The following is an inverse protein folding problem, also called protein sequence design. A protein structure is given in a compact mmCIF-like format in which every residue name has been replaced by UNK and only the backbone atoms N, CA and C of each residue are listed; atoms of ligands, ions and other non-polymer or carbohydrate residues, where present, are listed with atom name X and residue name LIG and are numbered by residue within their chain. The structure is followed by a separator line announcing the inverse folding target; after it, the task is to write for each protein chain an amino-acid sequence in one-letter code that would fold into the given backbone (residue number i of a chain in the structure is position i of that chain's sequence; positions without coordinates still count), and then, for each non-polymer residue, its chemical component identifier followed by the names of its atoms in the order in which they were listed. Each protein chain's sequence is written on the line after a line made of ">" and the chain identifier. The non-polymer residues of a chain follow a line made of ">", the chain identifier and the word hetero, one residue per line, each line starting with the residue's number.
data_IF_537395615682
#
_entry.id   IF_537395615682
#
_cell.length_a   1.000
_cell.length_b   1.000
_cell.length_c   1.000
_cell.angle_alpha   90.00
_cell.angle_beta   90.00
_cell.angle_gamma   90.00
#
_symmetry.space_group_name_H-M   'P 1'
#
loop_
_entity.id
_entity.type
_entity.pdbx_description
1 polymer ?
#
# COMPACT_ATOMS: atom_id res chain seq x y z
N UNK A 1 -9.31 -2.70 4.73
CA UNK A 1 -8.63 -1.01 4.10
C UNK A 1 -7.86 -1.05 2.61
N UNK A 2 -6.20 -0.87 3.51
CA UNK A 2 -5.28 -1.18 2.26
C UNK A 2 -5.44 -2.33 1.04
N UNK A 3 -5.79 -3.45 2.58
CA UNK A 3 -5.78 -4.94 1.65
C UNK A 3 -6.65 -4.51 0.60
N UNK A 4 -8.17 -4.49 0.94
CA UNK A 4 -9.23 -4.14 -0.26
C UNK A 4 -9.04 -3.46 -1.51
N UNK A 5 -8.68 -2.30 -1.28
CA UNK A 5 -8.05 -1.57 -2.51
C UNK A 5 -7.13 -2.19 -3.45
N UNK A 6 -6.19 -2.59 -2.56
CA UNK A 6 -4.83 -3.15 -3.50
C UNK A 6 -5.66 -4.68 -3.93
N UNK A 7 -6.69 -5.51 -3.75
CA UNK A 7 -7.34 -6.29 -4.21
C UNK A 7 -8.23 -5.46 -5.47
N UNK A 8 -8.56 -5.03 -5.96
CA UNK A 8 -9.52 -4.44 -6.72
C UNK A 8 -8.93 -3.53 -7.55
N UNK A 9 -7.62 -2.35 -7.34
CA UNK A 9 -7.79 -1.65 -7.89
C UNK A 9 -6.55 -2.21 -9.19
N UNK A 10 -5.99 -1.34 -10.40
CA UNK A 10 -5.37 -1.72 -11.03
C UNK A 10 -3.63 -1.91 -10.70
N UNK A 11 -3.42 -2.94 -11.06
CA UNK A 11 -1.63 -2.97 -10.50
C UNK A 11 -0.70 -2.12 -11.19
N UNK A 12 -0.76 -0.62 -11.07
CA UNK A 12 -0.30 -0.09 -11.58
C UNK A 12 0.50 0.80 -10.90
N UNK A 13 1.21 1.81 -10.77
CA UNK A 13 1.56 2.67 -10.22
C UNK A 13 1.02 3.96 -9.69
N UNK A 14 0.18 4.89 -10.54
CA UNK A 14 -0.70 5.23 -10.71
C UNK A 14 -2.52 4.79 -10.33
N UNK A 15 -2.81 3.39 -10.69
CA UNK A 15 -3.49 2.81 -9.94
C UNK A 15 -3.56 2.86 -8.63
N UNK A 16 -2.71 2.33 -7.96
CA UNK A 16 -2.19 1.93 -6.58
C UNK A 16 -2.31 3.28 -5.77
N UNK A 17 -1.70 4.38 -6.19
CA UNK A 17 -1.23 5.65 -5.28
C UNK A 17 -2.77 6.23 -5.72
N UNK A 18 -3.21 6.43 -6.35
CA UNK A 18 -4.65 7.30 -6.88
C UNK A 18 -6.05 6.54 -5.70
N UNK A 19 -6.11 5.49 -5.76
CA UNK A 19 -7.12 4.77 -4.80
C UNK A 19 -6.88 4.85 -3.43
N UNK A 20 -5.25 4.82 -3.13
CA UNK A 20 -4.93 4.44 -1.75
C UNK A 20 -4.79 5.92 -1.35
N UNK A 21 -4.71 7.27 -2.31
CA UNK A 21 -4.77 8.15 -1.36
C UNK A 21 -6.29 8.85 -0.98
N UNK A 22 -6.93 8.58 -2.00
CA UNK A 22 -8.53 8.70 -2.04
C UNK A 22 -9.20 8.23 -1.11
N UNK A 23 -8.53 6.73 -0.42
CA UNK A 23 -9.37 6.26 0.89
C UNK A 23 -8.93 6.88 1.59
N UNK A 24 -7.39 7.11 1.80
CA UNK A 24 -6.76 8.08 2.95
C UNK A 24 -7.84 9.58 3.28
N UNK A 25 -7.65 9.89 2.10
CA UNK A 25 -8.72 11.21 2.06
C UNK A 25 -10.22 10.98 2.79
N UNK A 26 -10.64 9.75 2.37
CA UNK A 26 -12.06 10.21 2.62
C UNK A 26 -12.21 9.66 4.09
N UNK A 27 -11.39 8.92 4.88
CA UNK A 27 -11.00 8.47 5.87
C UNK A 27 -10.48 9.63 6.87
N UNK A 28 -10.33 11.01 6.42
CA UNK A 28 -9.67 12.04 7.15
C UNK A 28 -8.39 11.17 7.89
N UNK A 29 -8.10 10.70 6.97
CA UNK A 29 -6.83 10.32 7.25
C UNK A 29 -5.19 11.15 6.68
N UNK A 30 -4.06 11.29 7.45
CA UNK A 30 -2.64 12.04 7.23
C UNK A 30 -2.40 11.07 6.03
N UNK A 31 -1.94 11.37 4.80
CA UNK A 31 -1.03 10.43 3.85
C UNK A 31 0.10 10.03 4.42
N UNK A 32 1.03 11.06 5.03
CA UNK A 32 2.74 10.71 5.55
C UNK A 32 2.32 9.66 6.76
N UNK A 33 1.72 9.08 7.45
CA UNK A 33 1.71 8.11 8.72
C UNK A 33 0.85 7.17 8.33
N UNK A 34 0.51 7.24 7.40
CA UNK A 34 -0.71 6.03 6.44
C UNK A 34 0.33 5.66 5.66
N UNK A 35 1.27 6.03 4.96
CA UNK A 35 2.21 5.73 4.13
C UNK A 35 3.13 4.84 4.91
N UNK A 36 3.35 5.64 5.61
CA UNK A 36 4.60 5.04 6.33
C UNK A 36 4.77 3.96 6.86
N UNK A 37 3.47 3.29 7.79
CA UNK A 37 2.53 2.46 8.40
C UNK A 37 2.56 0.93 7.21
N UNK A 38 1.98 1.36 6.21
CA UNK A 38 2.07 0.66 4.82
C UNK A 38 3.26 0.00 4.17
N UNK A 39 4.60 1.29 4.29
CA UNK A 39 5.97 0.63 4.25
C UNK A 39 6.43 -0.65 5.09
N UNK A 40 5.39 -0.50 6.23
CA UNK A 40 5.97 -1.27 7.52
C UNK A 40 5.87 -2.66 7.38
N UNK A 41 4.20 -2.53 6.86
CA UNK A 41 3.34 -3.95 6.74
C UNK A 41 3.98 -4.40 5.57
N UNK A 42 4.25 -4.32 4.42
CA UNK A 42 4.72 -4.53 3.03
C UNK A 42 6.05 -5.15 3.13
N UNK A 43 6.82 -4.07 3.81
CA UNK A 43 8.81 -4.44 3.38
C UNK A 43 9.08 -4.68 4.69
N UNK A 44 8.59 -4.74 5.99
CA UNK A 44 8.98 -4.92 7.66
C UNK A 44 10.47 -4.09 7.90
N UNK A 45 10.66 -2.82 7.11
CA UNK A 45 12.10 -1.86 7.37
C UNK A 45 11.08 -0.23 6.85
N UNK A 46 11.86 0.67 7.88
CA UNK A 46 11.52 1.65 7.62
C UNK A 46 11.91 2.28 6.54
N UNK A 47 13.31 2.23 6.05
CA UNK A 47 13.76 2.68 4.48
C UNK A 47 13.69 1.42 3.69
N UNK A 48 12.73 1.91 2.72
CA UNK A 48 13.19 0.86 1.18
C UNK A 48 13.21 2.19 -0.04
N UNK A 49 13.79 1.80 -1.31
CA UNK A 49 13.34 2.53 -2.80
C UNK A 49 11.40 2.83 -2.14
N UNK A 50 11.39 3.60 -3.48
CA UNK A 50 9.66 4.11 -3.23
C UNK A 50 9.08 2.96 -3.37
N UNK A 51 8.22 2.95 -2.65
CA UNK A 51 7.17 2.12 -1.58
C UNK A 51 6.24 1.51 -3.03
N UNK A 52 5.90 2.36 -3.83
CA UNK A 52 4.67 1.49 -4.58
C UNK A 52 5.74 0.59 -6.19
N UNK A 53 7.13 1.44 -5.76
CA UNK A 53 7.39 0.45 -7.01
C UNK A 53 8.10 -0.91 -6.56
N UNK A 54 8.18 -0.73 -5.26
CA UNK A 54 8.78 -2.30 -4.45
C UNK A 54 7.44 -3.23 -4.85
N UNK A 55 6.32 -2.15 -4.35
CA UNK A 55 4.96 -3.32 -4.70
C UNK A 55 5.01 -3.79 -6.13
N UNK A 56 4.83 -3.06 -6.76
CA UNK A 56 5.06 -3.64 -8.18
C UNK A 56 5.81 -4.67 -8.64
N UNK A 57 7.19 -4.70 -8.00
CA UNK A 57 8.28 -5.91 -8.29
C UNK A 57 8.16 -6.69 -7.43
N UNK A 58 7.79 -6.76 -6.26
CA UNK A 58 7.00 -8.05 -5.61
C UNK A 58 5.94 -8.26 -6.29
N UNK A 59 5.38 -7.71 -7.05
CA UNK A 59 3.82 -8.29 -7.05
C UNK A 59 2.92 -7.84 -6.31
N UNK A 60 1.37 -8.44 -6.75
CA UNK A 60 0.07 -8.34 -5.84
C UNK A 60 -0.20 -9.40 -5.15
N UNK A 61 0.00 -10.61 -5.44
CA UNK A 61 -0.09 -11.59 -3.94
C UNK A 61 0.89 -12.06 -2.62
N UNK A 62 2.18 -11.39 -2.95
CA UNK A 62 3.04 -11.26 -1.79
C UNK A 62 2.72 -10.20 -1.09
N UNK A 63 2.20 -9.00 -1.67
CA UNK A 63 1.33 -7.80 -0.82
C UNK A 63 0.44 -8.04 -0.44
N UNK A 64 -0.22 -8.92 -0.96
CA UNK A 64 -1.99 -9.32 -0.41
C UNK A 64 -1.44 -10.17 1.02
N UNK A 65 -1.05 -11.22 0.95
CA UNK A 65 -0.43 -12.00 1.59
C UNK A 65 0.41 -11.35 3.50
N UNK A 66 1.35 -10.64 2.81
CA UNK A 66 1.56 -9.63 3.88
C UNK A 66 0.94 -8.77 4.76
N UNK A 67 -0.17 -8.23 4.40
CA UNK A 67 -1.11 -7.59 4.55
C UNK A 67 -1.84 -8.30 5.59
N UNK A 68 -1.86 -9.45 5.03
CA UNK A 68 -3.05 -10.25 5.71
C UNK A 68 -2.11 -11.05 7.12
N UNK A 69 -1.00 -11.25 7.16
CA UNK A 69 0.16 -11.01 8.29
C UNK A 69 -0.06 -9.91 9.40
N UNK A 70 -0.69 -9.13 9.41
CA UNK A 70 -0.66 -7.93 10.03
C UNK A 70 -2.17 -6.93 10.29
N UNK A 71 -3.06 -7.64 9.55
CA UNK A 71 -4.45 -7.25 9.73
C UNK A 71 -4.47 -8.38 11.28
#
# INVERSE_FOLDING_TARGET
>A
MAYEILTTCDWTKEGIESNLVSQVKDHGWKNTPFFAALRLAVTGKPVSPPLTESMLILGRDLILERLQKVL
#
